data_IF_572270713110
#
_entry.id   IF_572270713110
#
_cell.length_a   1.000
_cell.length_b   1.000
_cell.length_c   1.000
_cell.angle_alpha   90.00
_cell.angle_beta   90.00
_cell.angle_gamma   90.00
#
_symmetry.space_group_name_H-M   'P 1'
#
loop_
_entity.id
_entity.type
_entity.pdbx_description
1 polymer ?
#
# COMPACT_ATOMS: atom_id res chain seq x y z
N UNK A 1 13.35 -25.48 -1.41
CA UNK A 1 13.09 -26.34 -1.60
C UNK A 1 14.76 -27.66 -1.87
N UNK A 2 14.85 -28.63 -0.55
CA UNK A 2 16.04 -28.95 -0.62
C UNK A 2 16.30 -30.44 -1.99
N UNK A 3 17.52 -30.26 -2.66
CA UNK A 3 17.73 -30.76 -2.82
C UNK A 3 18.84 -31.99 -2.12
N UNK A 4 18.36 -33.84 -2.29
CA UNK A 4 19.15 -33.73 -1.28
C UNK A 4 20.39 -34.65 -2.44
N UNK A 5 21.84 -34.06 -1.89
CA UNK A 5 22.62 -34.87 -2.82
C UNK A 5 22.90 -36.45 -1.91
N UNK A 6 24.09 -37.27 -3.16
CA UNK A 6 23.93 -38.28 -2.57
C UNK A 6 24.77 -38.97 -1.43
N UNK A 7 25.47 -37.63 -0.91
CA UNK A 7 26.24 -37.80 0.55
C UNK A 7 25.06 -37.90 2.21
N UNK A 8 23.25 -37.72 1.44
CA UNK A 8 22.44 -37.66 2.52
C UNK A 8 22.75 -36.51 3.75
N UNK A 9 23.33 -35.34 2.80
CA UNK A 9 23.23 -33.93 3.67
C UNK A 9 22.23 -33.30 3.13
N UNK A 10 21.55 -32.93 3.89
CA UNK A 10 20.29 -31.14 3.58
C UNK A 10 21.00 -30.24 3.79
N UNK A 11 21.18 -29.52 2.12
CA UNK A 11 21.68 -28.14 2.27
C UNK A 11 20.53 -27.04 2.53
N UNK A 12 20.31 -26.11 3.22
CA UNK A 12 19.61 -25.42 3.12
C UNK A 12 19.74 -24.16 2.53
N UNK A 13 19.11 -23.51 1.69
CA UNK A 13 19.29 -22.81 0.92
C UNK A 13 18.41 -21.52 1.29
N UNK A 14 18.77 -20.62 2.17
CA UNK A 14 18.16 -19.17 2.22
C UNK A 14 18.15 -18.17 0.81
N UNK A 15 17.02 -18.32 0.22
CA UNK A 15 17.06 -17.28 -0.77
C UNK A 15 17.25 -16.06 0.05
N UNK A 16 17.78 -15.14 -0.22
CA UNK A 16 18.23 -13.67 0.02
C UNK A 16 17.90 -12.97 -1.11
N UNK A 17 17.68 -13.35 -2.23
CA UNK A 17 17.20 -12.51 -3.50
C UNK A 17 15.66 -11.66 -3.46
N UNK A 18 15.83 -10.65 -3.62
CA UNK A 18 14.89 -9.61 -3.95
C UNK A 18 13.96 -10.53 -4.96
N UNK A 19 12.33 -10.49 -4.58
CA UNK A 19 11.25 -11.07 -5.41
C UNK A 19 10.78 -10.23 -6.32
N UNK A 20 10.31 -10.06 -7.45
CA UNK A 20 9.30 -9.24 -7.83
C UNK A 20 8.28 -10.18 -8.31
N UNK A 21 7.57 -9.73 -7.96
CA UNK A 21 5.52 -10.57 -7.99
C UNK A 21 5.20 -9.20 -8.92
N UNK A 22 4.94 -9.29 -10.51
CA UNK A 22 3.84 -9.18 -11.39
C UNK A 22 2.58 -9.42 -11.19
N UNK A 23 1.70 -8.86 -10.62
CA UNK A 23 0.38 -9.45 -11.04
C UNK A 23 -0.96 -8.37 -10.38
N UNK A 24 -2.18 -8.87 -10.33
CA UNK A 24 -3.00 -7.59 -9.97
C UNK A 24 -3.93 -7.94 -8.25
N UNK A 25 -2.88 -9.01 -7.71
CA UNK A 25 -3.26 -9.20 -6.30
C UNK A 25 -2.44 -8.43 -5.84
N UNK A 26 -2.83 -7.44 -4.37
CA UNK A 26 -2.06 -7.05 -3.11
C UNK A 26 -1.86 -8.26 -2.18
N UNK A 27 -0.66 -7.68 -1.72
CA UNK A 27 -0.24 -9.12 -0.18
C UNK A 27 -0.88 -7.98 1.31
N UNK A 28 -1.83 -9.07 1.61
CA UNK A 28 -2.34 -8.44 2.87
C UNK A 28 -1.69 -8.41 3.83
N UNK A 29 -0.84 -9.48 3.92
CA UNK A 29 -0.31 -9.57 5.55
C UNK A 29 0.31 -8.59 6.32
N UNK A 30 -0.05 -8.26 7.40
CA UNK A 30 0.94 -7.28 8.07
C UNK A 30 2.34 -7.32 8.07
N UNK A 31 2.73 -8.56 8.27
CA UNK A 31 4.53 -8.75 8.17
C UNK A 31 5.26 -8.61 7.11
N UNK A 32 4.25 -9.55 5.99
CA UNK A 32 4.65 -8.81 4.27
C UNK A 32 4.31 -7.21 4.27
N UNK A 33 3.50 -7.02 4.52
CA UNK A 33 3.49 -5.18 3.84
C UNK A 33 4.93 -4.04 4.49
N UNK A 34 5.99 -4.86 5.95
CA UNK A 34 6.71 -3.82 6.22
C UNK A 34 7.67 -4.76 4.83
N UNK A 35 7.63 -5.25 4.45
CA UNK A 35 9.18 -5.90 3.31
C UNK A 35 8.86 -6.23 1.73
N UNK A 36 7.75 -5.30 1.19
CA UNK A 36 7.50 -5.37 0.15
C UNK A 36 7.36 -3.54 -0.22
N UNK A 37 7.79 -3.36 -1.43
CA UNK A 37 7.49 -2.30 -2.05
C UNK A 37 6.13 -2.33 -3.32
N UNK A 38 5.31 -1.58 -3.16
CA UNK A 38 4.29 -1.86 -4.31
C UNK A 38 4.29 -0.94 -4.93
N UNK A 39 4.36 -1.13 -6.35
CA UNK A 39 4.59 -0.22 -7.30
C UNK A 39 2.82 -0.55 -8.05
N UNK A 40 2.43 0.68 -8.34
CA UNK A 40 1.14 0.84 -8.93
C UNK A 40 1.56 1.13 -10.21
N UNK A 41 1.20 0.41 -11.57
CA UNK A 41 0.84 0.91 -13.00
C UNK A 41 -0.40 1.37 -12.92
N UNK A 42 -0.95 2.21 -13.30
CA UNK A 42 -2.43 2.78 -13.64
C UNK A 42 -2.13 3.17 -14.94
N UNK A 43 -3.13 2.83 -15.69
CA UNK A 43 -3.24 3.21 -17.14
C UNK A 43 -2.94 4.41 -17.87
N UNK A 44 -3.39 5.58 -16.76
CA UNK A 44 -2.30 6.92 -16.91
C UNK A 44 -0.76 7.06 -16.92
N UNK A 45 -0.60 6.00 -16.48
CA UNK A 45 1.25 6.15 -16.59
C UNK A 45 1.98 5.05 -17.86
N UNK A 46 0.90 4.58 -18.47
CA UNK A 46 1.12 3.57 -19.46
C UNK A 46 1.09 4.30 -20.92
N UNK A 47 -0.15 5.17 -20.81
CA UNK A 47 -0.14 6.02 -21.86
C UNK A 47 0.54 6.95 -22.61
N UNK A 48 1.04 6.46 -23.79
CA UNK A 48 1.99 7.21 -25.51
C UNK A 48 3.27 6.21 -24.75
N UNK A 49 3.50 4.94 -23.60
CA UNK A 49 4.64 4.80 -23.20
C UNK A 49 5.16 3.08 -23.93
N UNK A 50 3.78 2.68 -24.15
CA UNK A 50 3.82 1.05 -24.75
C UNK A 50 4.78 0.55 -25.75
N UNK A 51 5.56 1.83 -26.71
CA UNK A 51 6.40 1.36 -28.26
C UNK A 51 7.82 1.33 -27.26
N UNK A 52 7.96 2.14 -25.86
CA UNK A 52 9.33 2.11 -25.50
C UNK A 52 9.30 1.16 -25.00
N UNK A 53 8.64 0.32 -23.95
CA UNK A 53 8.45 -1.05 -23.22
C UNK A 53 8.59 -1.75 -24.07
N UNK A 54 8.01 -1.95 -25.14
CA UNK A 54 8.33 -3.42 -26.23
C UNK A 54 9.75 -3.05 -27.04
N UNK A 55 10.06 -1.92 -27.16
CA UNK A 55 11.70 -1.08 -27.40
C UNK A 55 12.70 -2.30 -26.64
N UNK A 56 12.16 -1.78 -25.24
CA UNK A 56 13.38 -2.40 -24.20
C UNK A 56 13.49 -3.78 -23.82
N UNK A 57 11.97 -4.38 -24.05
CA UNK A 57 11.81 -6.15 -24.39
C UNK A 57 12.56 -6.63 -25.35
N UNK A 58 13.12 -5.38 -26.66
CA UNK A 58 13.67 -6.48 -27.54
C UNK A 58 15.10 -6.18 -27.01
N UNK A 59 15.25 -5.45 -26.45
CA UNK A 59 17.25 -5.16 -25.73
C UNK A 59 17.34 -6.57 -25.19
N UNK A 60 19.31 -6.82 -25.24
CA UNK A 60 19.63 -7.52 -24.59
C UNK A 60 20.14 -7.63 -23.03
N UNK A 61 19.37 -7.32 -22.67
CA UNK A 61 18.74 -7.37 -20.77
C UNK A 61 19.40 -7.97 -20.18
N UNK A 62 19.80 -9.43 -20.88
CA UNK A 62 20.84 -10.08 -19.93
C UNK A 62 22.17 -9.58 -20.15
N UNK A 63 22.41 -9.15 -21.15
CA UNK A 63 23.77 -8.50 -21.21
C UNK A 63 24.46 -7.69 -20.27
N UNK A 64 23.44 -6.40 -20.49
CA UNK A 64 22.95 -5.73 -19.34
C UNK A 64 23.13 -5.97 -17.94
N UNK A 65 22.08 -6.80 -17.39
CA UNK A 65 22.89 -7.23 -15.83
C UNK A 65 23.98 -7.94 -15.57
N UNK A 66 24.16 -8.62 -17.02
CA UNK A 66 26.24 -8.91 -16.48
C UNK A 66 27.10 -8.28 -16.23
N UNK A 67 26.64 -7.22 -17.53
CA UNK A 67 27.75 -6.20 -17.14
C UNK A 67 27.31 -4.75 -16.29
N UNK A 68 26.24 -5.00 -15.41
CA UNK A 68 25.98 -4.50 -14.36
C UNK A 68 26.52 -4.80 -13.41
N UNK A 69 26.17 -6.18 -12.86
CA UNK A 69 27.00 -7.60 -11.77
C UNK A 69 28.42 -7.52 -11.77
N UNK A 70 29.30 -7.64 -13.23
CA UNK A 70 30.69 -7.16 -13.17
C UNK A 70 30.86 -5.66 -12.44
N UNK A 71 30.16 -4.47 -13.12
CA UNK A 71 30.27 -3.23 -12.66
C UNK A 71 30.46 -3.24 -10.84
N UNK A 72 29.64 -3.43 -10.59
CA UNK A 72 29.00 -3.62 -9.05
C UNK A 72 29.97 -4.50 -8.08
N UNK A 73 30.52 -5.46 -8.54
CA UNK A 73 31.52 -6.43 -8.24
C UNK A 73 33.27 -5.97 -8.43
N UNK A 74 33.11 -4.65 -8.67
CA UNK A 74 34.55 -3.89 -9.07
C UNK A 74 34.43 -2.59 -7.25
N UNK A 75 33.15 -2.48 -7.19
CA UNK A 75 32.85 -1.53 -6.13
C UNK A 75 33.68 -1.96 -4.48
N UNK A 76 33.80 -0.85 -3.72
CA UNK A 76 34.65 -1.60 -2.43
C UNK A 76 32.82 -1.39 -2.02
N UNK A 77 33.35 -2.12 -0.80
CA UNK A 77 32.18 -1.99 0.23
C UNK A 77 32.04 -0.75 1.01
N UNK A 78 33.01 -0.15 1.24
CA UNK A 78 32.81 1.30 2.05
C UNK A 78 31.82 1.96 1.34
N UNK A 79 31.92 1.92 -0.41
CA UNK A 79 31.34 2.94 -1.15
C UNK A 79 29.91 2.55 -1.15
N UNK A 80 29.56 1.29 -0.97
CA UNK A 80 28.17 0.74 -0.94
C UNK A 80 27.52 1.09 0.19
N UNK A 81 28.39 1.16 1.65
CA UNK A 81 28.12 1.12 2.88
C UNK A 81 27.41 2.68 2.64
N UNK A 82 28.21 3.58 2.28
CA UNK A 82 28.17 4.74 2.24
C UNK A 82 27.22 5.63 1.08
N UNK A 83 26.90 5.44 -0.02
CA UNK A 83 26.03 5.14 -0.66
C UNK A 83 24.60 5.00 -0.58
N UNK A 84 24.63 3.86 0.62
CA UNK A 84 22.94 3.22 1.28
C UNK A 84 23.12 4.56 2.67
N UNK A 85 24.11 4.85 3.01
CA UNK A 85 23.53 5.97 4.10
C UNK A 85 23.17 7.14 3.33
N UNK A 86 23.55 7.28 2.65
CA UNK A 86 23.28 8.67 1.86
C UNK A 86 21.77 8.45 1.48
N UNK A 87 21.47 7.66 0.61
CA UNK A 87 20.58 6.72 0.10
C UNK A 87 19.52 7.29 1.52
N UNK A 88 19.46 6.61 2.48
CA UNK A 88 18.55 6.41 3.59
C UNK A 88 18.72 7.89 4.18
N UNK A 89 19.19 8.73 4.25
CA UNK A 89 19.23 9.88 4.91
C UNK A 89 18.22 10.73 3.84
N UNK A 90 18.04 10.66 2.28
CA UNK A 90 17.09 11.18 1.53
C UNK A 90 15.62 10.88 1.84
N UNK A 91 15.76 9.51 2.97
CA UNK A 91 14.26 8.88 2.84
C UNK A 91 13.66 9.96 4.05
N UNK A 92 12.38 10.14 3.80
CA UNK A 92 11.70 11.37 4.99
C UNK A 92 12.00 10.47 6.09
N UNK A 93 12.10 11.21 7.29
CA UNK A 93 12.77 11.05 8.77
C UNK A 93 11.27 10.65 9.77
N UNK A 94 10.17 11.06 8.91
CA UNK A 94 9.25 9.94 10.11
C UNK A 94 8.60 8.39 9.76
N UNK A 95 9.43 8.25 9.07
CA UNK A 95 9.42 6.70 8.34
C UNK A 95 9.75 5.84 9.43
N UNK A 96 9.19 4.59 9.87
CA UNK A 96 9.60 3.47 10.99
C UNK A 96 11.16 3.14 10.53
N UNK A 97 12.27 2.16 11.00
CA UNK A 97 13.64 2.20 10.23
C UNK A 97 13.43 0.98 9.21
N UNK A 98 12.58 -0.13 9.09
CA UNK A 98 12.05 -0.78 8.52
C UNK A 98 11.86 -0.05 7.08
N UNK A 99 10.92 0.35 7.00
CA UNK A 99 10.70 1.27 6.13
C UNK A 99 11.34 1.78 5.12
N UNK A 100 12.07 2.65 5.89
CA UNK A 100 13.82 3.48 5.53
C UNK A 100 14.71 2.78 4.88
N UNK A 101 15.01 1.24 5.60
CA UNK A 101 16.17 0.47 5.10
C UNK A 101 15.41 -0.13 3.78
N UNK A 102 13.97 -0.67 3.63
CA UNK A 102 14.03 -1.37 2.15
C UNK A 102 14.11 0.05 1.41
N UNK A 103 13.52 1.68 1.40
CA UNK A 103 13.81 2.37 0.57
C UNK A 103 14.68 3.10 0.18
N UNK A 104 15.95 2.88 1.17
CA UNK A 104 17.25 2.72 0.65
C UNK A 104 17.73 1.55 0.03
N UNK A 105 17.87 0.83 0.35
CA UNK A 105 18.16 -0.15 -0.57
C UNK A 105 17.08 -0.40 -2.24
N UNK A 106 16.00 -0.11 -2.65
CA UNK A 106 15.59 0.65 -3.52
C UNK A 106 16.25 1.73 -4.38
N UNK A 107 16.45 2.58 -3.49
CA UNK A 107 17.24 4.04 -3.86
C UNK A 107 18.53 3.34 -4.41
N UNK A 108 19.69 2.38 -3.87
CA UNK A 108 20.59 2.72 -3.93
C UNK A 108 20.88 1.52 -5.66
N UNK A 109 19.48 0.60 -5.62
CA UNK A 109 19.37 0.07 -6.57
C UNK A 109 19.32 0.66 -7.92
N UNK A 110 18.44 1.68 -7.82
CA UNK A 110 18.18 2.73 -9.05
C UNK A 110 19.64 3.62 -9.30
N UNK A 111 20.28 3.85 -8.34
CA UNK A 111 21.40 4.79 -8.17
C UNK A 111 22.32 3.96 -8.93
N UNK A 112 22.91 2.75 -8.23
CA UNK A 112 23.86 1.78 -8.79
C UNK A 112 23.94 1.51 -10.64
N UNK A 113 22.50 1.69 -10.97
CA UNK A 113 21.79 1.56 -12.69
C UNK A 113 22.65 2.71 -13.26
N UNK A 114 22.05 3.65 -12.54
CA UNK A 114 22.40 5.25 -12.96
C UNK A 114 23.77 5.55 -13.05
N UNK A 115 24.30 4.99 -12.18
CA UNK A 115 26.37 5.61 -12.13
C UNK A 115 26.61 4.10 -13.08
N UNK A 116 26.62 3.34 -13.51
CA UNK A 116 26.79 2.32 -14.34
C UNK A 116 26.61 2.74 -15.86
N UNK A 117 25.10 3.51 -15.58
CA UNK A 117 24.77 3.90 -17.27
C UNK A 117 25.74 5.49 -17.60
N UNK A 118 25.95 6.23 -16.69
CA UNK A 118 26.96 7.28 -16.47
C UNK A 118 28.63 6.81 -17.04
N UNK A 119 28.86 5.90 -16.29
CA UNK A 119 30.20 5.40 -16.53
C UNK A 119 30.29 4.33 -17.83
N UNK A 120 29.82 4.93 -18.74
CA UNK A 120 29.42 4.41 -20.26
C UNK A 120 29.03 5.30 -21.02
N UNK A 121 28.84 6.68 -20.59
CA UNK A 121 27.84 7.92 -20.80
C UNK A 121 26.67 7.91 -21.39
N UNK A 122 25.99 7.22 -20.99
CA UNK A 122 24.34 7.64 -21.01
C UNK A 122 23.80 8.16 -20.13
N UNK A 123 23.47 9.30 -20.81
CA UNK A 123 22.98 10.23 -20.03
C UNK A 123 21.20 9.43 -19.22
N UNK A 124 21.04 9.75 -18.33
CA UNK A 124 20.08 9.41 -17.18
C UNK A 124 19.31 10.30 -16.46
N UNK A 125 20.05 11.61 -16.52
CA UNK A 125 19.45 12.50 -15.59
C UNK A 125 17.86 12.66 -15.47
N UNK A 126 17.11 12.39 -16.64
CA UNK A 126 15.65 12.47 -16.52
C UNK A 126 14.68 11.03 -16.19
N UNK A 127 15.53 10.43 -15.13
CA UNK A 127 15.11 9.24 -14.44
C UNK A 127 15.35 9.59 -13.39
N UNK A 128 15.56 10.89 -12.56
CA UNK A 128 15.98 10.80 -10.93
C UNK A 128 14.85 10.71 -10.84
N UNK A 129 13.42 11.29 -11.35
CA UNK A 129 12.20 11.26 -10.86
C UNK A 129 11.75 9.45 -10.36
N UNK A 130 12.38 8.86 -10.62
CA UNK A 130 12.19 7.03 -10.44
C UNK A 130 12.53 7.03 -8.77
N UNK A 131 13.53 8.16 -8.23
CA UNK A 131 13.68 8.49 -6.76
C UNK A 131 12.13 8.82 -5.94
N UNK A 132 11.76 9.59 -6.81
CA UNK A 132 10.26 10.03 -5.75
C UNK A 132 8.91 9.05 -6.44
N UNK A 133 9.08 8.25 -7.01
CA UNK A 133 8.28 7.29 -7.39
C UNK A 133 8.51 6.06 -6.15
N UNK A 134 9.36 5.93 -6.13
CA UNK A 134 10.34 4.99 -4.90
C UNK A 134 9.49 5.28 -3.51
N UNK A 135 10.00 6.63 -3.35
CA UNK A 135 9.58 7.55 -2.36
C UNK A 135 8.14 6.97 -1.95
N UNK A 136 6.89 7.69 -2.77
CA UNK A 136 6.04 7.38 -2.92
C UNK A 136 5.33 6.40 -2.62
N UNK A 137 6.07 4.85 -3.82
CA UNK A 137 5.25 3.72 -3.24
C UNK A 137 5.29 2.87 -2.02
N UNK A 138 6.76 3.78 -1.14
CA UNK A 138 7.18 3.15 -0.22
C UNK A 138 5.92 4.19 1.35
N UNK A 139 5.54 5.18 0.60
CA UNK A 139 4.65 5.76 1.38
C UNK A 139 3.27 5.30 1.72
N UNK A 140 2.61 4.83 0.06
CA UNK A 140 1.74 4.11 0.51
C UNK A 140 1.71 2.68 0.60
N UNK A 141 2.57 1.71 0.47
CA UNK A 141 3.02 0.81 1.25
C UNK A 141 2.72 0.87 3.03
N UNK A 142 3.51 2.08 3.49
CA UNK A 142 3.39 2.39 4.86
C UNK A 142 1.63 2.91 5.38
N UNK A 143 1.18 3.66 4.98
CA UNK A 143 -0.08 3.69 4.87
C UNK A 143 -1.10 2.57 5.03
N UNK A 144 -1.03 2.07 4.14
CA UNK A 144 -1.72 0.54 4.13
C UNK A 144 -0.96 -0.67 5.19
N UNK A 145 0.23 -0.20 5.26
CA UNK A 145 0.72 -1.39 6.81
C UNK A 145 -0.03 -0.50 8.10
N UNK A 146 -0.28 0.57 8.37
CA UNK A 146 -1.12 1.06 9.38
C UNK A 146 -2.63 1.02 9.33
N UNK A 147 -3.45 0.91 8.12
CA UNK A 147 -4.95 0.61 8.73
C UNK A 147 -5.08 -0.81 9.01
N UNK A 148 -5.36 -0.26 10.49
CA UNK A 148 -6.21 -1.48 11.36
C UNK A 148 -7.35 -2.34 10.50
N UNK A 149 -8.16 -3.11 10.89
CA UNK A 149 -8.49 -3.69 10.36
C UNK A 149 -10.33 -3.09 10.50
N UNK A 150 -10.38 -2.04 11.20
CA UNK A 150 -11.58 -1.13 11.83
C UNK A 150 -11.43 0.01 10.75
N UNK A 151 -10.23 0.11 10.51
CA UNK A 151 -9.80 1.34 9.30
C UNK A 151 -10.11 0.93 8.28
N UNK A 152 -9.46 -0.21 7.89
CA UNK A 152 -10.47 -0.82 6.32
C UNK A 152 -11.81 -1.02 6.06
N UNK A 153 -12.19 -1.18 7.74
CA UNK A 153 -14.28 -1.52 7.00
C UNK A 153 -14.46 0.01 7.30
N UNK A 154 -14.12 1.06 7.59
CA UNK A 154 -14.45 2.52 7.82
C UNK A 154 -14.34 2.46 6.36
N UNK A 155 -12.91 2.43 5.87
CA UNK A 155 -13.04 3.12 4.37
C UNK A 155 -14.34 1.82 3.54
N UNK A 156 -14.35 0.51 3.69
CA UNK A 156 -15.11 -0.33 3.00
C UNK A 156 -16.69 0.78 2.53
N UNK A 157 -16.79 0.93 3.92
CA UNK A 157 -18.07 1.33 4.32
C UNK A 157 -17.80 3.00 3.51
N UNK A 158 -17.23 3.30 3.74
CA UNK A 158 -17.49 4.58 2.39
C UNK A 158 -17.31 4.72 1.19
N UNK A 159 -16.84 3.70 0.35
CA UNK A 159 -16.77 2.87 -1.03
C UNK A 159 -18.53 2.45 -0.57
N UNK A 160 -18.71 2.23 -0.31
CA UNK A 160 -20.31 1.02 -0.17
C UNK A 160 -21.30 2.34 -0.24
N UNK A 161 -20.92 3.86 0.11
CA UNK A 161 -21.78 5.11 0.19
C UNK A 161 -21.65 5.50 -1.33
N UNK A 162 -20.39 5.15 -1.96
CA UNK A 162 -20.51 5.86 -3.14
C UNK A 162 -21.10 4.55 -4.72
N UNK A 163 -21.16 3.79 -3.68
CA UNK A 163 -21.00 2.30 -4.82
C UNK A 163 -22.39 1.80 -5.38
N UNK A 164 -23.17 1.70 -6.32
CA UNK A 164 -24.25 1.15 -6.31
C UNK A 164 -24.39 -0.43 -6.73
N UNK A 165 -25.32 -0.98 -5.55
CA UNK A 165 -26.55 -2.22 -6.34
C UNK A 165 -27.28 -1.80 -7.00
N UNK A 166 -27.91 -3.03 -7.65
CA UNK A 166 -29.25 -3.03 -8.75
C UNK A 166 -30.23 -2.16 -8.12
N UNK A 167 -29.96 -1.64 -6.91
CA UNK A 167 -31.84 -1.03 -6.71
C UNK A 167 -31.12 0.53 -5.84
N UNK A 168 -30.08 1.53 -6.11
CA UNK A 168 -29.68 2.56 -5.51
C UNK A 168 -27.88 2.27 -4.91
N UNK A 169 -27.54 3.09 -3.99
CA UNK A 169 -26.17 2.92 -3.59
C UNK A 169 -26.58 1.54 -2.33
N UNK A 170 -25.35 1.09 -1.92
CA UNK A 170 -25.37 0.30 -0.91
C UNK A 170 -25.45 0.79 0.22
N UNK A 171 -25.05 2.11 1.12
CA UNK A 171 -25.54 2.82 1.83
C UNK A 171 -26.46 4.49 1.07
N UNK A 172 -27.21 4.57 2.44
CA UNK A 172 -28.36 5.61 1.78
C UNK A 172 -27.84 7.04 2.68
N UNK A 173 -27.84 7.77 1.98
CA UNK A 173 -27.47 8.93 3.18
C UNK A 173 -28.84 9.28 4.29
N UNK A 174 -29.02 10.02 5.33
CA UNK A 174 -29.80 10.31 5.55
C UNK A 174 -30.95 9.10 6.24
N UNK A 175 -29.93 7.57 5.99
CA UNK A 175 -31.12 6.67 6.08
C UNK A 175 -29.49 5.95 6.93
N UNK A 176 -28.92 5.39 6.57
CA UNK A 176 -27.52 4.45 6.85
C UNK A 176 -26.50 5.42 7.75
N UNK A 177 -26.00 6.90 7.12
CA UNK A 177 -25.24 7.42 7.78
C UNK A 177 -25.45 9.06 7.14
N UNK A 178 -25.24 10.37 7.57
CA UNK A 178 -25.38 11.49 7.82
C UNK A 178 -23.97 11.63 7.86
N UNK A 179 -22.93 12.68 7.11
CA UNK A 179 -22.09 13.78 7.01
C UNK A 179 -22.83 15.10 7.23
N UNK A 180 -22.14 16.13 8.74
CA UNK A 180 -22.54 17.18 8.88
C UNK A 180 -21.11 17.71 9.11
N UNK A 181 -20.54 18.30 8.28
CA UNK A 181 -19.51 19.35 8.68
C UNK A 181 -18.00 17.83 8.49
N UNK A 182 -17.58 18.08 10.00
CA UNK A 182 -16.12 16.84 10.20
C UNK A 182 -17.32 16.33 10.74
N UNK A 183 -18.17 15.51 11.24
CA UNK A 183 -18.61 14.63 12.25
C UNK A 183 -19.50 13.61 11.21
N UNK A 184 -18.81 12.48 11.07
CA UNK A 184 -19.81 11.24 10.24
C UNK A 184 -20.80 10.35 11.16
N UNK A 185 -21.94 10.60 10.97
CA UNK A 185 -22.72 9.25 11.98
C UNK A 185 -23.42 8.32 11.30
N UNK A 186 -23.14 6.91 11.87
CA UNK A 186 -23.55 6.11 10.89
C UNK A 186 -24.67 4.92 11.93
N UNK A 187 -25.78 4.45 11.32
CA UNK A 187 -26.36 3.50 12.17
C UNK A 187 -25.74 2.16 11.75
N UNK A 188 -25.20 2.04 13.04
CA UNK A 188 -24.44 0.47 13.05
C UNK A 188 -24.64 -0.76 12.61
N UNK A 189 -26.14 -0.91 12.88
CA UNK A 189 -26.82 -2.26 13.07
C UNK A 189 -27.28 -2.74 11.18
N UNK A 190 -27.67 -1.67 11.03
CA UNK A 190 -27.97 -1.30 9.23
C UNK A 190 -27.24 -1.56 8.54
N UNK A 191 -25.92 -0.54 8.78
CA UNK A 191 -25.07 -0.47 8.24
C UNK A 191 -23.87 -1.60 8.04
N UNK A 192 -23.46 -2.18 9.21
CA UNK A 192 -22.92 -3.39 9.38
C UNK A 192 -23.44 -4.80 8.72
N UNK A 193 -24.72 -4.59 8.66
CA UNK A 193 -25.73 -6.15 7.78
C UNK A 193 -25.35 -5.91 6.72
N UNK A 194 -25.26 -4.49 6.10
CA UNK A 194 -25.20 -4.46 4.98
C UNK A 194 -23.63 -4.49 4.11
N UNK A 195 -22.87 -4.30 4.99
CA UNK A 195 -21.45 -4.29 4.95
C UNK A 195 -20.78 -6.15 5.05
N UNK A 196 -21.51 -6.78 6.02
CA UNK A 196 -21.38 -8.19 5.88
C UNK A 196 -21.78 -8.65 4.62
N UNK A 197 -23.23 -8.28 4.07
CA UNK A 197 -23.24 -8.66 2.51
C UNK A 197 -22.68 -8.26 1.35
N UNK A 198 -22.09 -7.26 1.41
CA UNK A 198 -21.26 -6.59 0.09
C UNK A 198 -19.68 -7.23 0.39
N UNK A 199 -19.11 -8.05 1.62
CA UNK A 199 -18.11 -8.44 1.77
C UNK A 199 -17.87 -10.00 1.65
N UNK A 200 -19.22 -10.85 1.23
CA UNK A 200 -19.40 -11.61 0.61
C UNK A 200 -19.34 -11.92 -0.59
N UNK A 201 -19.48 -10.74 -1.52
CA UNK A 201 -19.43 -10.79 -3.08
C UNK A 201 -18.56 -9.26 -3.54
N UNK A 202 -17.85 -9.10 -2.90
CA UNK A 202 -17.15 -7.72 -3.13
C UNK A 202 -15.42 -8.11 -2.35
N UNK A 203 -14.43 -7.77 -3.08
CA UNK A 203 -13.12 -7.99 -2.53
C UNK A 203 -12.98 -6.86 -1.53
N UNK A 204 -13.10 -7.23 0.11
CA UNK A 204 -13.18 -5.64 1.02
C UNK A 204 -11.69 -6.29 1.59
N UNK A 205 -11.55 -4.36 1.78
CA UNK A 205 -10.00 -4.38 2.60
C UNK A 205 -10.00 -5.14 3.74
N UNK A 206 -10.81 -4.88 4.11
CA UNK A 206 -11.29 -5.85 5.98
C UNK A 206 -11.21 -6.80 5.40
N UNK A 207 -10.61 -8.21 6.75
CA UNK A 207 -10.73 -9.38 6.92
C UNK A 207 -12.01 -9.41 7.70
N UNK A 208 -12.63 -10.42 7.57
CA UNK A 208 -13.93 -10.61 8.59
C UNK A 208 -13.81 -10.51 10.01
N UNK A 209 -14.38 -9.45 10.80
CA UNK A 209 -14.91 -8.95 11.74
C UNK A 209 -16.04 -9.21 12.34
N UNK A 210 -16.73 -9.56 13.70
CA UNK A 210 -17.73 -9.45 14.06
C UNK A 210 -17.60 -7.54 14.45
N UNK A 211 -19.51 -7.92 14.20
CA UNK A 211 -20.05 -6.40 14.97
C UNK A 211 -19.22 -5.98 15.87
N UNK A 212 -19.57 -6.69 17.11
CA UNK A 212 -19.24 -5.94 18.51
C UNK A 212 -17.85 -6.24 18.62
N UNK A 213 -17.12 -7.30 17.55
CA UNK A 213 -15.13 -6.73 17.52
C UNK A 213 -14.96 -5.30 17.00
N UNK A 214 -15.24 -5.19 16.10
CA UNK A 214 -15.43 -3.66 15.15
C UNK A 214 -15.89 -2.53 16.03
N UNK A 215 -17.03 -2.01 16.33
CA UNK A 215 -16.76 -1.55 17.69
C UNK A 215 -16.60 -1.24 18.73
N UNK A 216 -15.99 -2.38 19.50
CA UNK A 216 -14.75 -2.41 20.50
C UNK A 216 -13.48 -2.07 19.93
N UNK A 217 -13.01 -2.05 18.89
CA UNK A 217 -11.73 -1.85 18.40
C UNK A 217 -11.89 -0.09 17.87
N UNK A 218 -13.14 0.08 17.38
CA UNK A 218 -13.31 1.55 17.01
C UNK A 218 -13.42 1.84 18.06
N UNK A 219 -13.77 2.10 19.38
CA UNK A 219 -13.87 2.87 20.87
C UNK A 219 -12.28 3.20 21.14
N UNK A 220 -11.35 2.23 20.63
CA UNK A 220 -9.87 2.83 21.10
C UNK A 220 -9.04 3.44 19.87
N UNK A 221 -10.25 4.47 18.92
CA UNK A 221 -9.01 5.10 17.44
C UNK A 221 -9.59 6.49 18.46
N UNK A 222 -8.61 7.40 17.93
CA UNK A 222 -8.57 8.52 18.38
C UNK A 222 -9.94 9.74 17.31
N UNK A 223 -10.24 8.87 16.65
CA UNK A 223 -11.26 9.80 15.73
C UNK A 223 -12.89 9.05 16.40
N UNK A 224 -13.12 8.00 17.34
CA UNK A 224 -14.58 7.57 17.82
C UNK A 224 -14.50 8.86 18.70
N UNK A 225 -15.76 9.22 18.51
CA UNK A 225 -16.66 10.41 19.28
C UNK A 225 -17.31 9.96 20.32
N UNK A 226 -18.56 8.65 19.88
CA UNK A 226 -19.57 8.25 20.49
C UNK A 226 -20.09 7.05 19.54
N UNK A 227 -20.78 5.95 20.78
CA UNK A 227 -21.72 5.12 20.44
C UNK A 227 -23.13 5.16 21.29
N UNK A 228 -24.38 5.46 20.86
CA UNK A 228 -25.57 5.03 21.72
C UNK A 228 -26.35 6.25 20.08
N UNK A 229 -27.54 6.81 21.14
CA UNK A 229 -28.53 7.02 20.12
C UNK A 229 -28.05 8.35 19.49
N UNK A 230 -28.17 8.22 18.43
CA UNK A 230 -27.54 9.47 17.22
C UNK A 230 -29.07 9.54 16.10
N UNK A 231 -29.14 10.63 15.76
CA UNK A 231 -30.24 11.30 14.89
C UNK A 231 -29.75 10.96 13.68
N UNK A 232 -30.61 10.12 12.75
CA UNK A 232 -29.71 10.03 10.90
C UNK A 232 -31.06 10.95 10.25
N UNK A 233 -31.31 11.75 9.77
CA UNK A 233 -32.16 12.42 9.08
C UNK A 233 -33.53 12.38 9.72
N UNK A 234 -34.92 11.90 9.62
CA UNK A 234 -35.51 12.09 10.74
C UNK A 234 -35.87 11.21 11.58
N UNK A 235 -34.77 10.40 11.93
CA UNK A 235 -34.73 8.92 12.52
C UNK A 235 -34.11 9.21 13.61
N UNK A 236 -33.97 8.69 14.92
CA UNK A 236 -33.57 8.57 16.20
C UNK A 236 -32.93 6.82 16.08
N UNK A 237 -32.08 6.93 16.13
CA UNK A 237 -31.30 4.98 15.97
C UNK A 237 -30.25 5.00 16.59
N UNK A 238 -29.71 3.65 16.74
CA UNK A 238 -28.88 3.17 17.67
C UNK A 238 -27.62 3.35 16.82
N UNK A 239 -26.38 4.49 16.59
CA UNK A 239 -25.43 4.00 15.94
C UNK A 239 -24.29 4.95 16.91
N UNK A 240 -23.02 5.60 15.71
CA UNK A 240 -21.82 5.73 16.08
C UNK A 240 -21.73 7.32 15.56
N UNK A 241 -20.96 8.20 16.27
CA UNK A 241 -20.21 9.38 15.73
C UNK A 241 -18.79 9.19 15.62
N UNK A 242 -18.43 9.61 14.60
CA UNK A 242 -16.51 9.43 14.53
C UNK A 242 -16.62 11.05 13.77
N UNK A 243 -15.62 11.51 14.38
CA UNK A 243 -14.22 13.23 13.62
C UNK A 243 -13.98 12.58 12.77
N UNK A 244 -14.08 13.02 11.73
CA UNK A 244 -13.41 13.42 10.37
C UNK A 244 -12.00 14.14 10.31
N UNK A 245 -11.84 14.81 11.16
CA UNK A 245 -11.30 15.70 11.31
C UNK A 245 -10.06 15.19 11.54
N UNK A 246 -10.41 13.89 12.77
CA UNK A 246 -9.43 13.32 13.53
C UNK A 246 -9.13 11.81 12.61
N UNK A 247 -9.34 11.58 12.00
CA UNK A 247 -9.28 10.71 11.03
C UNK A 247 -7.57 10.75 10.00
N UNK A 248 -6.67 9.51 10.69
CA UNK A 248 -5.21 9.65 9.49
C UNK A 248 -5.70 10.33 8.45
N UNK A 249 -4.73 11.25 7.41
CA UNK A 249 -4.86 11.02 6.68
C UNK A 249 -4.43 10.14 5.51
N UNK A 250 -4.18 9.06 5.68
CA UNK A 250 -3.86 8.20 5.20
C UNK A 250 -5.38 6.60 4.67
N UNK A 251 -5.90 7.63 5.52
CA UNK A 251 -7.58 7.12 5.24
C UNK A 251 -8.46 7.41 3.70
N UNK A 252 -8.28 7.26 2.88
CA UNK A 252 -9.49 7.74 1.89
C UNK A 252 -11.08 7.64 2.07
N UNK A 253 -11.34 8.65 2.97
CA UNK A 253 -12.97 8.77 2.91
C UNK A 253 -13.25 9.76 2.39
N UNK A 254 -14.75 9.38 1.93
CA UNK A 254 -15.73 9.80 0.67
C UNK A 254 -16.77 9.42 0.78
N UNK A 255 -17.44 9.45 2.01
CA UNK A 255 -19.11 9.53 2.63
C UNK A 255 -19.33 10.79 1.90
N UNK A 256 -20.65 10.59 0.81
CA UNK A 256 -21.28 12.09 0.03
C UNK A 256 -21.89 12.77 1.16
N UNK A 257 -22.11 13.97 1.15
CA UNK A 257 -22.63 15.32 2.19
C UNK A 257 -24.36 14.95 1.68
#
# INVERSE_FOLDING_TARGET
>A
LPRGRGDQTSKDYSFTVPLVIAGEMTLESPSIKHRIIEAFFNNKKKDGKTEYFESLCDLPLGSFGKGLLQYMLGKQDEQLYQAFDEQKALVGCSMDDRFKDNAALARVGLWLIMDYCKSHDIDMDEYNEGFDYIDSAIQNTRAAARLTNVDKVISDLSIMSNERNGTGNWLILNRHYERRKDSLYIRTAETYKLYQRYAKSHDTLSEPISKSSFLQQLESKEYFVSKGTVRIGDQICNGICLDLSSMPDYMEISFAA
#
